data_IF_800355291736
#
_entry.id   IF_800355291736
#
_cell.length_a   1.000
_cell.length_b   1.000
_cell.length_c   1.000
_cell.angle_alpha   90.00
_cell.angle_beta   90.00
_cell.angle_gamma   90.00
#
_symmetry.space_group_name_H-M   'P 1'
#
loop_
_entity.id
_entity.type
_entity.pdbx_description
1 polymer ?
#
# COMPACT_ATOMS: atom_id res chain seq x y z
N UNK A 1 25.47 7.20 -7.38
CA UNK A 1 24.05 7.02 -6.81
C UNK A 1 22.98 7.45 -7.91
N UNK A 2 22.34 6.71 -8.38
CA UNK A 2 21.59 6.71 -9.73
C UNK A 2 20.18 7.45 -9.08
N UNK A 3 20.15 8.44 -10.02
CA UNK A 3 19.15 9.58 -9.58
C UNK A 3 17.64 9.17 -9.80
N UNK A 4 17.74 8.23 -9.96
CA UNK A 4 15.87 7.47 -9.75
C UNK A 4 15.39 6.59 -9.19
N UNK A 5 14.28 5.96 -8.69
CA UNK A 5 13.61 5.21 -8.28
C UNK A 5 14.03 3.80 -8.93
N UNK A 6 14.32 2.38 -8.28
CA UNK A 6 13.71 1.70 -8.99
C UNK A 6 12.55 0.52 -8.44
N UNK A 7 12.01 0.08 -9.20
CA UNK A 7 10.24 -0.52 -8.84
C UNK A 7 10.43 -1.64 -9.48
N UNK A 8 10.82 -2.69 -7.93
CA UNK A 8 11.22 -4.56 -8.94
C UNK A 8 9.54 -5.37 -8.45
N UNK A 9 8.57 -4.94 -8.27
CA UNK A 9 7.20 -4.91 -8.28
C UNK A 9 6.12 -4.73 -8.84
N UNK A 10 5.42 -5.51 -9.04
CA UNK A 10 3.64 -5.37 -9.59
C UNK A 10 2.95 -4.46 -8.74
N UNK A 11 3.13 -3.26 -9.04
CA UNK A 11 2.24 -1.91 -8.21
C UNK A 11 0.75 -2.52 -8.23
N UNK A 12 0.16 -3.30 -9.57
CA UNK A 12 -1.45 -3.29 -9.85
C UNK A 12 -1.62 -4.30 -8.32
N UNK A 13 -0.89 -5.15 -7.73
CA UNK A 13 -1.06 -6.04 -6.83
C UNK A 13 -0.97 -5.32 -5.27
N UNK A 14 -0.59 -4.23 -5.35
CA UNK A 14 -0.59 -3.41 -4.38
C UNK A 14 -2.27 -2.68 -3.83
N UNK A 15 -2.26 -2.91 -2.68
CA UNK A 15 -3.78 -1.90 -2.40
C UNK A 15 -3.97 -0.39 -2.98
N UNK A 16 -5.27 -0.31 -3.21
CA UNK A 16 -5.09 1.55 -4.29
C UNK A 16 -4.56 2.34 -3.27
N UNK A 17 -4.91 2.61 -2.18
CA UNK A 17 -4.51 3.27 -1.03
C UNK A 17 -2.88 3.68 -0.86
N UNK A 18 -2.30 1.79 -0.55
CA UNK A 18 -1.09 1.75 -0.40
C UNK A 18 -0.32 2.68 -1.98
N UNK A 19 -0.57 1.96 -3.09
CA UNK A 19 -0.18 2.65 -4.47
C UNK A 19 -0.07 3.70 -4.52
N UNK A 20 -1.06 4.48 -4.38
CA UNK A 20 -1.12 6.34 -3.75
C UNK A 20 -0.16 6.43 -2.76
N UNK A 21 0.06 6.28 -1.91
CA UNK A 21 1.20 6.30 -0.38
C UNK A 21 2.10 6.24 -1.21
N UNK A 22 2.77 5.19 -1.78
CA UNK A 22 4.62 5.17 -2.60
C UNK A 22 4.34 5.81 -2.94
N UNK A 23 3.30 6.07 -4.57
CA UNK A 23 3.71 7.25 -4.99
C UNK A 23 4.16 8.98 -4.19
N UNK A 24 3.48 8.89 -3.50
CA UNK A 24 3.47 10.09 -2.59
C UNK A 24 4.88 9.91 -2.11
N UNK A 25 5.11 8.79 -1.62
CA UNK A 25 6.82 8.08 -0.99
C UNK A 25 7.88 8.86 -1.70
N UNK A 26 7.34 8.11 -2.77
CA UNK A 26 8.57 7.80 -4.07
C UNK A 26 8.77 10.14 -4.39
N UNK A 27 7.88 10.39 -4.95
CA UNK A 27 7.73 11.96 -5.20
C UNK A 27 8.55 12.81 -3.88
N UNK A 28 8.08 12.79 -2.64
CA UNK A 28 8.97 13.12 -1.63
C UNK A 28 10.68 12.86 -1.19
N UNK A 29 10.73 11.78 -1.45
CA UNK A 29 12.08 11.34 -1.38
C UNK A 29 12.91 11.61 -2.04
N UNK A 30 12.34 11.85 -4.03
CA UNK A 30 13.00 12.47 -4.90
C UNK A 30 13.03 14.31 -4.77
N UNK A 31 12.65 14.83 -4.01
CA UNK A 31 12.66 16.43 -3.34
C UNK A 31 13.87 16.45 -2.49
N UNK A 32 14.58 15.34 -1.52
CA UNK A 32 15.66 15.20 -0.52
C UNK A 32 16.45 14.50 -1.25
N UNK A 33 16.31 14.31 -2.68
CA UNK A 33 17.38 13.84 -3.31
C UNK A 33 17.63 12.12 -2.86
N UNK A 34 16.58 11.37 -2.00
CA UNK A 34 16.87 10.16 -1.64
C UNK A 34 15.98 8.87 -2.76
N UNK A 35 16.77 8.48 -3.05
CA UNK A 35 16.37 7.20 -4.27
C UNK A 35 16.07 6.03 -3.86
N UNK A 36 14.71 5.32 -3.82
CA UNK A 36 14.86 4.00 -3.47
C UNK A 36 14.69 2.83 -4.16
N UNK A 37 14.84 2.04 -4.11
CA UNK A 37 14.47 0.55 -4.73
C UNK A 37 13.35 0.00 -3.82
N UNK A 38 12.16 0.21 -4.44
CA UNK A 38 11.20 -1.21 -4.12
C UNK A 38 11.35 -2.45 -4.15
N UNK A 39 11.62 -3.41 -3.02
CA UNK A 39 12.27 -4.40 -3.45
C UNK A 39 11.29 -5.82 -3.57
N UNK A 40 10.18 -5.29 -2.31
CA UNK A 40 9.18 -6.12 -2.35
C UNK A 40 7.59 -5.78 -2.03
N UNK A 41 6.55 -6.21 -2.43
CA UNK A 41 5.58 -5.68 -2.57
C UNK A 41 4.56 -7.02 -2.17
N UNK A 42 3.34 -7.28 -2.91
CA UNK A 42 2.63 -8.27 -2.65
C UNK A 42 3.19 -9.70 -2.83
N UNK A 43 3.17 -10.84 -1.70
CA UNK A 43 3.45 -12.12 -1.74
C UNK A 43 2.50 -12.87 -1.76
N UNK A 44 2.28 -13.91 -2.54
CA UNK A 44 1.31 -15.08 -2.80
C UNK A 44 1.90 -15.64 -1.41
N UNK A 45 0.75 -16.77 -1.28
CA UNK A 45 1.06 -18.39 -0.32
C UNK A 45 1.98 -19.26 -0.55
N UNK A 46 2.27 -19.50 -1.89
CA UNK A 46 3.15 -20.26 -1.69
C UNK A 46 4.87 -19.56 -1.58
N UNK A 47 4.98 -18.23 -1.84
CA UNK A 47 6.00 -17.52 -1.64
C UNK A 47 6.24 -17.08 0.03
N UNK A 48 5.07 -16.56 0.63
CA UNK A 48 5.06 -16.70 1.97
C UNK A 48 5.70 -17.69 2.66
N UNK A 49 5.20 -19.23 2.21
CA UNK A 49 5.73 -20.43 2.88
C UNK A 49 7.08 -20.98 2.18
N UNK A 50 7.84 -20.58 1.17
CA UNK A 50 8.80 -20.14 0.63
C UNK A 50 9.76 -19.50 1.95
N UNK A 51 9.20 -18.52 2.03
CA UNK A 51 10.37 -17.40 2.58
C UNK A 51 10.34 -18.40 4.61
N UNK A 52 9.18 -18.53 4.80
CA UNK A 52 8.92 -19.31 6.26
C UNK A 52 10.41 -20.50 6.34
N UNK A 53 10.78 -21.34 5.35
CA UNK A 53 10.97 -22.69 5.44
C UNK A 53 12.74 -21.58 5.58
N UNK A 54 13.30 -20.70 5.05
CA UNK A 54 14.56 -20.45 5.48
C UNK A 54 14.45 -20.17 6.62
N UNK A 55 15.83 -21.17 7.13
CA UNK A 55 16.44 -21.39 8.34
C UNK A 55 15.84 -22.31 9.25
N UNK A 56 14.68 -23.10 8.72
CA UNK A 56 13.59 -23.80 9.52
C UNK A 56 14.35 -25.19 8.58
N UNK A 57 13.72 -25.46 7.57
CA UNK A 57 13.34 -26.94 6.23
C UNK A 57 14.49 -26.43 5.13
N UNK A 58 14.99 -24.88 4.70
CA UNK A 58 16.06 -24.73 4.04
C UNK A 58 16.84 -23.88 4.63
N UNK A 59 18.12 -23.66 4.31
CA UNK A 59 19.64 -23.17 4.59
C UNK A 59 18.80 -21.39 4.77
N UNK A 60 19.29 -20.37 4.98
CA UNK A 60 19.19 -18.99 5.15
C UNK A 60 19.10 -18.85 6.70
N UNK A 61 18.93 -17.25 6.55
CA UNK A 61 18.22 -16.94 8.26
C UNK A 61 16.41 -17.03 7.85
N UNK A 62 16.38 -16.74 9.23
CA UNK A 62 14.81 -16.93 9.30
C UNK A 62 14.49 -15.42 9.12
N UNK A 63 13.89 -14.96 8.02
CA UNK A 63 13.69 -13.70 7.57
C UNK A 63 11.70 -13.27 7.62
N UNK A 64 10.83 -14.26 8.45
CA UNK A 64 9.81 -14.16 8.51
C UNK A 64 9.10 -15.50 9.69
N UNK A 65 8.52 -14.93 10.63
CA UNK A 65 7.52 -16.04 11.54
C UNK A 65 6.07 -16.50 11.05
N UNK A 66 5.84 -15.62 10.03
CA UNK A 66 4.47 -15.86 9.42
C UNK A 66 4.50 -17.01 7.96
N UNK A 67 3.94 -18.10 8.32
CA UNK A 67 3.38 -19.47 7.57
C UNK A 67 2.44 -18.57 6.51
N UNK A 68 2.15 -18.83 4.81
CA UNK A 68 1.19 -18.50 3.86
C UNK A 68 0.12 -18.74 4.26
N UNK A 69 -0.03 -20.52 5.15
CA UNK A 69 -1.56 -20.15 5.39
C UNK A 69 -2.16 -19.54 6.52
N UNK A 70 -1.31 -18.89 7.18
CA UNK A 70 -2.20 -18.08 8.32
C UNK A 70 -2.60 -16.65 7.62
N UNK A 71 -2.22 -16.02 6.92
CA UNK A 71 -2.29 -15.10 6.30
C UNK A 71 -1.81 -13.83 7.01
N UNK A 72 -0.72 -14.31 7.99
CA UNK A 72 -0.21 -13.43 9.16
C UNK A 72 1.11 -12.32 8.77
N UNK A 73 1.47 -12.06 7.44
CA UNK A 73 2.15 -11.08 6.96
C UNK A 73 1.22 -10.16 5.87
N UNK A 74 1.36 -8.93 6.15
CA UNK A 74 1.29 -7.67 5.48
C UNK A 74 1.02 -8.42 4.16
N UNK A 75 2.19 -8.01 3.39
CA UNK A 75 2.46 -8.27 2.28
C UNK A 75 1.44 -9.23 1.25
N UNK A 76 0.42 -10.18 2.01
CA UNK A 76 -0.43 -11.06 1.68
C UNK A 76 -1.30 -10.47 1.23
N UNK A 77 -1.97 -9.11 2.26
CA UNK A 77 -2.51 -8.69 1.88
C UNK A 77 -2.83 -7.36 0.61
N UNK A 78 -1.35 -7.05 0.22
CA UNK A 78 -1.14 -5.87 -0.97
C UNK A 78 -1.49 -4.50 0.15
N UNK A 79 -0.64 -4.51 1.36
CA UNK A 79 -1.10 -3.09 2.30
C UNK A 79 0.33 -2.85 2.54
N UNK A 80 1.42 -3.91 2.45
CA UNK A 80 2.84 -3.50 2.04
C UNK A 80 3.72 -3.58 1.10
N UNK A 81 5.04 -2.80 1.69
CA UNK A 81 6.04 -3.15 0.68
C UNK A 81 7.24 -2.70 1.66
N UNK A 82 8.56 -2.97 1.22
CA UNK A 82 9.93 -3.17 1.51
C UNK A 82 10.96 -2.18 0.26
N UNK A 83 12.07 -1.67 1.38
CA UNK A 83 12.35 -0.61 0.46
C UNK A 83 14.06 -0.89 0.40
N UNK A 84 15.04 -0.62 -0.26
CA UNK A 84 16.22 0.02 -0.06
C UNK A 84 16.56 1.22 -0.55
N UNK A 85 17.61 1.90 -0.18
CA UNK A 85 17.88 3.16 -0.95
C UNK A 85 19.18 2.50 -1.92
N UNK A 86 18.56 3.28 -3.10
CA UNK A 86 19.72 3.67 -4.56
C UNK A 86 20.66 3.65 -4.27
N UNK A 87 21.77 3.67 -3.28
CA UNK A 87 22.98 3.23 -3.33
C UNK A 87 23.60 2.21 -2.85
N UNK A 88 24.72 1.55 -3.30
CA UNK A 88 25.06 0.62 -3.28
C UNK A 88 25.90 0.70 -1.68
N UNK A 89 26.26 2.08 -1.41
CA UNK A 89 26.59 1.86 -0.01
C UNK A 89 25.86 2.43 1.22
N UNK A 90 24.47 2.40 1.07
CA UNK A 90 23.56 2.67 1.72
C UNK A 90 22.33 1.67 1.99
N UNK A 91 22.62 0.53 0.74
CA UNK A 91 21.45 -0.59 0.93
C UNK A 91 21.44 -1.11 2.28
N UNK A 92 19.98 -1.02 2.80
CA UNK A 92 19.00 -1.19 4.00
C UNK A 92 20.21 -0.56 4.88
N UNK A 93 20.79 0.85 4.95
CA UNK A 93 21.16 1.87 5.78
C UNK A 93 20.13 2.18 6.95
N UNK A 94 20.50 1.82 7.93
CA UNK A 94 19.15 2.05 8.90
C UNK A 94 18.89 3.72 9.28
N UNK A 95 19.85 4.53 9.50
CA UNK A 95 19.38 6.11 9.58
C UNK A 95 19.14 6.36 8.51
N UNK A 96 19.03 6.03 7.33
CA UNK A 96 18.85 6.32 5.56
C UNK A 96 16.82 5.47 5.60
N UNK A 97 16.67 4.48 6.24
CA UNK A 97 15.79 3.96 6.33
C UNK A 97 14.59 4.80 7.39
N UNK A 98 15.27 5.13 8.73
CA UNK A 98 14.89 6.06 9.56
C UNK A 98 14.06 7.15 8.96
N UNK A 99 15.28 7.84 8.32
CA UNK A 99 14.83 9.41 7.69
C UNK A 99 13.58 9.19 6.26
N UNK A 100 13.62 8.34 5.68
CA UNK A 100 12.14 7.77 4.79
C UNK A 100 10.92 7.36 6.04
N UNK A 101 11.25 6.45 7.04
CA UNK A 101 9.92 6.50 7.96
C UNK A 101 9.73 7.99 8.31
N UNK A 102 10.12 8.78 8.48
CA UNK A 102 9.57 10.02 9.09
C UNK A 102 8.95 10.50 7.73
N UNK A 103 9.55 10.38 7.03
CA UNK A 103 8.85 11.32 5.76
C UNK A 103 7.08 10.21 5.01
N UNK A 104 7.63 8.63 5.44
CA UNK A 104 6.30 7.92 5.16
C UNK A 104 5.73 8.32 6.23
N UNK A 105 5.38 8.84 7.78
CA UNK A 105 4.78 8.41 8.54
C UNK A 105 4.12 9.96 8.18
N UNK A 106 4.54 11.00 7.91
CA UNK A 106 3.98 12.26 7.48
C UNK A 106 2.32 11.82 6.35
N UNK A 107 2.80 10.90 5.73
CA UNK A 107 1.88 10.51 4.49
C UNK A 107 0.71 9.22 5.08
N UNK A 108 1.02 8.85 6.29
CA UNK A 108 -0.21 7.95 7.04
C UNK A 108 0.56 6.49 6.87
N UNK A 109 1.60 6.50 6.21
CA UNK A 109 2.40 4.72 6.35
C UNK A 109 2.64 4.74 7.76
N UNK A 110 2.80 2.95 8.28
CA UNK A 110 3.52 3.07 9.10
C UNK A 110 4.90 2.19 8.87
N UNK A 111 5.76 2.27 9.80
CA UNK A 111 7.41 1.60 9.70
C UNK A 111 7.29 0.65 10.35
N UNK A 112 8.18 -0.91 9.69
CA UNK A 112 8.32 -1.92 11.20
C UNK A 112 9.48 -2.13 11.65
N UNK A 113 10.23 -0.49 11.62
CA UNK A 113 11.43 -0.47 12.15
C UNK A 113 10.88 0.39 13.93
N UNK A 114 9.71 0.32 13.92
CA UNK A 114 9.38 0.62 15.26
C UNK A 114 8.14 -0.53 15.68
N UNK A 115 8.26 -1.37 15.55
CA UNK A 115 8.31 -2.52 15.80
C UNK A 115 8.82 -3.40 17.27
N UNK A 116 8.27 -3.69 18.22
CA UNK A 116 9.27 -4.66 19.22
C UNK A 116 9.71 -5.76 18.56
N UNK A 117 9.45 -6.72 18.11
CA UNK A 117 10.08 -7.63 17.32
C UNK A 117 8.87 -9.09 16.51
N UNK A 118 9.39 -9.11 15.18
CA UNK A 118 10.75 -8.36 14.87
C UNK A 118 10.80 -7.45 14.71
N UNK A 119 11.69 -7.10 14.59
CA UNK A 119 11.87 -5.21 14.05
C UNK A 119 12.40 -5.75 12.48
N UNK A 120 11.59 -4.90 11.10
CA UNK A 120 11.58 -4.96 9.98
C UNK A 120 11.29 -3.57 9.20
N UNK A 121 13.23 -3.00 9.31
CA UNK A 121 13.60 -1.34 8.84
C UNK A 121 13.39 -1.29 7.48
N UNK A 122 13.04 -2.35 6.72
CA UNK A 122 12.63 -2.19 5.11
C UNK A 122 10.90 -2.25 5.55
N UNK A 123 10.69 -2.35 5.84
CA UNK A 123 8.94 -2.82 5.73
C UNK A 123 8.37 -1.64 5.65
N UNK A 124 7.12 -1.04 5.00
CA UNK A 124 6.21 -0.33 5.60
C UNK A 124 5.00 -0.32 4.96
N UNK A 125 4.30 0.08 6.09
CA UNK A 125 2.31 -0.51 5.41
C UNK A 125 1.66 1.02 5.78
N UNK A 126 0.32 0.11 5.42
CA UNK A 126 -0.88 0.94 5.81
C UNK A 126 -1.36 0.64 7.01
N UNK A 127 -1.32 1.86 7.76
CA UNK A 127 -1.87 1.81 9.12
C UNK A 127 -3.45 1.70 9.54
N UNK A 128 -3.96 1.96 8.32
CA UNK A 128 -5.86 1.73 8.62
C UNK A 128 -5.89 0.40 8.93
N UNK A 129 -5.19 -0.76 9.17
CA UNK A 129 -5.81 -1.96 9.76
C UNK A 129 -4.68 -2.44 10.90
N UNK A 130 -4.10 -1.61 11.36
CA UNK A 130 -3.08 -1.62 12.57
C UNK A 130 -1.38 -2.79 11.98
N UNK A 131 -0.52 -2.75 12.88
CA UNK A 131 0.62 -3.14 12.83
C UNK A 131 0.90 -4.48 12.44
N UNK A 132 -0.29 -5.18 12.79
CA UNK A 132 -0.84 -6.59 12.39
C UNK A 132 -1.88 -7.38 11.33
N UNK A 133 -2.04 -8.69 11.15
CA UNK A 133 -3.64 -8.73 10.19
C UNK A 133 -4.80 -9.11 11.09
N UNK A 134 -4.75 -9.17 12.30
CA UNK A 134 -5.58 -9.55 12.69
C UNK A 134 -7.03 -8.72 12.19
N UNK A 135 -7.03 -7.59 11.82
CA UNK A 135 -8.30 -6.99 11.51
C UNK A 135 -8.75 -7.16 10.06
N UNK A 136 -7.67 -7.29 9.42
CA UNK A 136 -7.89 -7.86 7.93
C UNK A 136 -8.73 -9.38 8.09
N UNK A 137 -7.88 -10.52 9.14
CA UNK A 137 -8.14 -11.25 8.93
C UNK A 137 -10.03 -11.59 9.49
N UNK A 138 -10.14 -10.99 10.54
CA UNK A 138 -11.30 -10.69 11.13
C UNK A 138 -12.58 -10.13 9.86
N UNK A 139 -12.31 -9.62 9.27
CA UNK A 139 -13.16 -8.38 8.66
C UNK A 139 -13.35 -8.98 7.65
N UNK A 140 -12.14 -9.88 6.70
CA UNK A 140 -12.09 -10.24 5.17
C UNK A 140 -12.13 -12.16 4.94
N UNK A 141 -11.62 -12.45 6.11
CA UNK A 141 -11.01 -13.83 6.26
C UNK A 141 -10.02 -13.86 5.14
N UNK A 142 -10.17 -13.82 4.31
CA UNK A 142 -8.82 -13.99 3.00
C UNK A 142 -8.76 -13.25 2.28
N UNK A 143 -7.30 -12.83 1.93
CA UNK A 143 -6.94 -11.82 0.85
C UNK A 143 -7.59 -11.40 -0.55
N UNK A 144 -8.24 -12.21 -0.53
CA UNK A 144 -9.40 -12.69 -1.86
C UNK A 144 -10.65 -11.85 -1.54
N UNK A 145 -11.23 -12.27 -1.00
CA UNK A 145 -12.34 -11.61 -0.34
C UNK A 145 -12.18 -10.30 0.07
N UNK A 146 -10.74 -9.71 0.72
CA UNK A 146 -10.07 -8.42 1.02
C UNK A 146 -9.94 -7.54 -0.48
N UNK A 147 -9.32 -8.45 -1.57
CA UNK A 147 -8.80 -7.58 -2.88
C UNK A 147 -10.15 -7.35 -3.48
N UNK A 148 -11.34 -8.52 -3.59
CA UNK A 148 -13.19 -7.81 -3.91
C UNK A 148 -13.56 -6.50 -3.85
N UNK A 149 -12.63 -5.65 -2.91
CA UNK A 149 -13.28 -4.54 -2.21
C UNK A 149 -12.59 -3.49 -2.72
N UNK A 150 -11.55 -3.69 -3.64
CA UNK A 150 -10.79 -2.36 -3.98
C UNK A 150 -11.02 -2.14 -5.06
N UNK A 151 -12.18 -2.42 -5.47
CA UNK A 151 -13.11 -1.95 -7.22
C UNK A 151 -14.48 -2.04 -6.63
N UNK A 152 -15.11 -0.76 -7.00
CA UNK A 152 -16.59 -0.77 -6.91
C UNK A 152 -16.96 -0.08 -8.01
N UNK A 153 -18.46 0.10 -8.82
CA UNK A 153 -19.15 0.23 -9.66
C UNK A 153 -19.92 1.48 -9.24
N UNK A 154 -20.12 2.91 -10.44
CA UNK A 154 -20.84 3.69 -10.05
C UNK A 154 -21.81 3.40 -10.50
N UNK A 155 -23.33 3.95 -9.84
CA UNK A 155 -24.57 3.56 -9.75
C UNK A 155 -24.87 4.65 -9.59
N UNK A 156 -25.04 5.62 -10.77
CA UNK A 156 -25.87 6.57 -11.03
C UNK A 156 -26.05 7.21 -12.36
N UNK A 157 -27.34 7.07 -12.94
CA UNK A 157 -27.85 7.22 -14.43
C UNK A 157 -26.93 8.54 -15.07
N UNK A 158 -27.10 9.71 -14.50
CA UNK A 158 -26.16 11.14 -14.97
C UNK A 158 -24.78 11.21 -14.43
N UNK A 159 -24.45 10.15 -14.50
CA UNK A 159 -22.56 9.73 -13.65
C UNK A 159 -22.66 10.42 -11.95
N UNK A 160 -21.06 10.83 -11.92
CA UNK A 160 -20.52 10.93 -10.57
C UNK A 160 -19.32 12.07 -10.49
N UNK A 161 -20.07 13.22 -10.17
CA UNK A 161 -18.62 13.74 -10.01
C UNK A 161 -17.46 13.65 -9.16
N UNK A 162 -15.77 13.09 -9.63
CA UNK A 162 -15.01 13.12 -9.16
C UNK A 162 -14.49 14.11 -8.38
N UNK A 163 -14.81 14.53 -7.48
CA UNK A 163 -14.08 16.23 -6.84
C UNK A 163 -12.75 15.94 -6.11
N UNK A 164 -11.94 17.32 -5.96
CA UNK A 164 -10.89 17.96 -6.34
C UNK A 164 -10.18 17.85 -4.52
N UNK A 165 -10.96 18.16 -3.83
CA UNK A 165 -11.33 18.02 -2.25
C UNK A 165 -12.45 17.43 -1.57
N UNK A 166 -12.81 17.25 -0.56
CA UNK A 166 -13.83 16.88 0.85
C UNK A 166 -15.14 18.51 0.00
N UNK A 167 -14.54 19.50 -0.07
CA UNK A 167 -14.99 20.68 -0.24
C UNK A 167 -15.37 20.85 -2.03
N UNK A 168 -16.19 20.90 -1.84
CA UNK A 168 -16.97 21.59 -3.51
C UNK A 168 -16.81 22.68 -4.13
N UNK A 169 -15.88 23.72 -3.14
CA UNK A 169 -15.31 24.90 -3.67
C UNK A 169 -14.09 24.90 -4.53
N UNK A 170 -13.73 23.42 -4.38
CA UNK A 170 -12.21 22.82 -5.23
C UNK A 170 -12.29 22.91 -6.91
N UNK A 171 -14.11 22.50 -6.99
CA UNK A 171 -14.37 22.15 -8.04
C UNK A 171 -14.07 20.47 -8.47
N UNK A 172 -14.48 20.13 -9.20
CA UNK A 172 -13.97 18.53 -9.91
C UNK A 172 -13.09 18.12 -10.84
N UNK A 173 -12.71 16.88 -10.80
CA UNK A 173 -11.89 16.45 -12.37
C UNK A 173 -12.32 16.19 -13.48
N UNK A 174 -13.67 15.42 -13.01
CA UNK A 174 -14.21 15.21 -14.41
C UNK A 174 -15.39 14.79 -13.79
N UNK A 175 -16.63 14.33 -14.52
CA UNK A 175 -17.53 13.55 -14.43
C UNK A 175 -17.52 11.41 -14.31
N UNK A 176 -17.63 10.79 -13.72
CA UNK A 176 -17.48 9.32 -13.77
C UNK A 176 -18.66 8.80 -14.52
N UNK A 177 -18.86 8.05 -15.54
CA UNK A 177 -19.92 7.53 -16.11
C UNK A 177 -20.61 6.56 -15.06
N UNK A 178 -21.75 5.99 -15.46
CA UNK A 178 -22.78 5.22 -15.03
C UNK A 178 -21.79 4.01 -15.08
N UNK A 179 -22.00 2.94 -14.60
CA UNK A 179 -21.72 1.79 -14.03
C UNK A 179 -19.73 1.61 -14.48
N UNK A 180 -19.07 2.33 -14.64
CA UNK A 180 -17.92 2.78 -14.50
C UNK A 180 -17.11 2.28 -13.10
N UNK A 181 -16.11 1.42 -13.38
CA UNK A 181 -15.40 1.02 -12.29
C UNK A 181 -14.40 2.02 -11.86
N UNK A 182 -14.28 1.86 -10.57
CA UNK A 182 -13.31 2.65 -9.84
C UNK A 182 -12.76 2.20 -8.59
N UNK A 183 -12.04 2.36 -8.56
CA UNK A 183 -10.18 1.74 -7.53
C UNK A 183 -10.67 2.43 -6.00
N UNK A 184 -10.84 1.75 -5.42
CA UNK A 184 -11.69 2.53 -3.49
C UNK A 184 -9.96 2.50 -3.25
N UNK A 185 -9.98 3.68 -2.15
CA UNK A 185 -8.64 3.94 -1.60
C UNK A 185 -9.19 3.86 -0.25
N UNK A 186 -9.78 4.21 0.43
CA UNK A 186 -10.77 4.38 1.31
C UNK A 186 -12.43 5.34 1.35
N UNK A 187 -12.96 5.12 2.08
CA UNK A 187 -14.25 5.30 2.95
C UNK A 187 -14.69 6.20 4.08
N UNK A 188 -14.95 7.05 4.51
CA UNK A 188 -15.18 7.73 5.72
C UNK A 188 -16.76 8.77 5.45
N UNK A 189 -17.57 8.41 6.08
CA UNK A 189 -18.48 9.61 6.53
C UNK A 189 -19.43 9.65 5.14
N UNK A 190 -19.60 10.62 4.55
CA UNK A 190 -20.49 10.33 2.98
C UNK A 190 -19.64 9.65 1.92
N UNK A 191 -18.19 10.28 1.81
CA UNK A 191 -17.37 9.91 1.02
C UNK A 191 -16.53 8.99 0.65
N UNK A 192 -16.81 8.82 -0.32
CA UNK A 192 -15.31 7.13 -1.12
C UNK A 192 -14.05 8.36 -1.63
N UNK A 193 -12.87 8.21 -1.09
CA UNK A 193 -11.53 8.81 -2.42
C UNK A 193 -10.95 6.78 -2.81
N UNK A 194 -11.76 7.59 -4.18
CA UNK A 194 -11.50 6.73 -5.17
C UNK A 194 -10.19 6.99 -6.24
N UNK A 195 -9.80 6.26 -7.27
CA UNK A 195 -8.65 6.70 -8.23
C UNK A 195 -10.05 6.09 -9.51
N UNK A 196 -9.52 7.34 -10.73
CA UNK A 196 -9.98 7.10 -11.66
C UNK A 196 -9.76 7.30 -13.35
N UNK A 197 -8.99 6.82 -14.01
CA UNK A 197 -8.00 7.33 -15.10
C UNK A 197 -6.95 8.18 -14.23
N UNK A 198 -6.39 7.59 -13.62
CA UNK A 198 -5.15 8.17 -13.01
C UNK A 198 -5.45 9.60 -12.24
N UNK A 199 -6.77 9.68 -11.94
CA UNK A 199 -6.70 10.85 -10.79
C UNK A 199 -7.43 10.91 -9.62
N UNK A 200 -7.12 10.56 -8.59
CA UNK A 200 -7.26 10.54 -6.96
C UNK A 200 -8.42 11.66 -7.11
N UNK A 201 -9.06 11.79 -6.13
CA UNK A 201 -10.53 12.56 -5.42
C UNK A 201 -11.37 12.04 -5.36
N UNK A 202 -12.34 12.54 -4.35
CA UNK A 202 -13.25 12.38 -3.61
C UNK A 202 -14.85 12.24 -4.22
N UNK A 203 -15.53 10.90 -4.39
CA UNK A 203 -17.37 10.79 -4.71
C UNK A 203 -17.77 10.61 -3.58
N UNK A 204 -19.36 10.91 -3.70
CA UNK A 204 -20.29 10.53 -2.66
C UNK A 204 -20.52 8.62 -2.86
N UNK A 205 -20.50 8.49 -1.43
CA UNK A 205 -20.13 6.74 -1.04
C UNK A 205 -21.46 6.41 -1.49
N UNK A 206 -22.47 6.86 -1.39
CA UNK A 206 -24.38 6.50 -1.44
C UNK A 206 -24.48 5.67 -2.89
N UNK A 207 -23.98 6.22 -4.30
CA UNK A 207 -24.08 6.36 -5.47
C UNK A 207 -22.55 4.65 -6.29
N UNK A 208 -22.44 3.95 -4.91
CA UNK A 208 -21.19 3.68 -5.33
C UNK A 208 -21.30 1.98 -4.75
N UNK A 209 -21.68 1.00 -5.76
CA UNK A 209 -21.84 -0.28 -5.04
C UNK A 209 -20.36 -1.19 -5.55
#
# INVERSE_FOLDING_TARGET
MKKEHDIRIDRTMLHPWLDYRLGILLKKCAKKRIYLIITEGYRSKAYQDALYAKGRTKPGKVVTNAKGSTYSSQHMWGIAFDIAINDSRLLYDHAMLKKVAKIAKKIGLGWGGDWRSIVDTPHFYLTKWGSTTATLKTIYTTPDVFRKTWKKKVKRSKGLLLWKAQSKLTGSYLRIPNDATVDVLYAKGWYMKVRYHGKVGYINRKFVK
#
